data_IF_607704118603
#
_entry.id   IF_607704118603
#
_cell.length_a   1.000
_cell.length_b   1.000
_cell.length_c   1.000
_cell.angle_alpha   90.00
_cell.angle_beta   90.00
_cell.angle_gamma   90.00
#
_symmetry.space_group_name_H-M   'P 1'
#
loop_
_entity.id
_entity.type
_entity.pdbx_description
1 polymer ?
#
# COMPACT_ATOMS: atom_id res chain seq x y z
N UNK A 1 20.98 -13.78 9.20
CA UNK A 1 19.57 -14.10 8.77
C UNK A 1 19.40 -13.45 7.31
N UNK A 2 18.79 -14.04 6.36
CA UNK A 2 18.16 -12.64 4.93
C UNK A 2 17.47 -11.78 6.26
N UNK A 3 17.61 -10.43 5.49
CA UNK A 3 16.53 -9.70 5.51
C UNK A 3 15.16 -9.50 5.48
N UNK A 4 13.90 -10.04 6.01
CA UNK A 4 12.63 -9.97 5.26
C UNK A 4 12.37 -8.82 4.48
N UNK A 5 11.72 -9.34 3.38
CA UNK A 5 11.03 -8.61 2.38
C UNK A 5 10.08 -8.33 2.58
N UNK A 6 9.79 -7.13 2.72
CA UNK A 6 8.27 -6.20 3.02
C UNK A 6 8.39 -4.55 2.27
N UNK A 7 7.32 -4.55 2.45
CA UNK A 7 6.58 -3.31 1.54
C UNK A 7 6.16 -2.26 2.50
N UNK A 8 6.28 -1.28 2.66
CA UNK A 8 5.26 -0.09 3.22
C UNK A 8 5.00 1.00 1.56
N UNK A 9 3.71 1.08 1.53
CA UNK A 9 3.15 1.56 0.43
C UNK A 9 3.16 3.00 0.46
N UNK A 10 2.74 3.54 1.63
CA UNK A 10 2.54 5.11 2.20
C UNK A 10 3.13 5.21 3.60
N UNK A 11 3.50 6.00 4.07
CA UNK A 11 3.82 6.64 5.09
C UNK A 11 2.75 6.51 6.32
N UNK A 12 1.93 6.71 5.75
CA UNK A 12 0.75 6.93 6.82
C UNK A 12 0.31 5.23 7.31
N UNK A 13 0.84 4.48 6.16
CA UNK A 13 -0.01 3.00 6.33
C UNK A 13 0.88 2.48 8.25
N UNK A 14 0.08 1.77 8.84
CA UNK A 14 0.06 0.99 10.05
C UNK A 14 0.34 -0.05 9.96
N UNK A 15 0.70 -0.68 8.40
CA UNK A 15 0.60 -2.27 8.31
C UNK A 15 2.02 -2.25 7.28
N UNK A 16 2.72 -2.85 6.75
CA UNK A 16 3.93 -3.68 5.97
C UNK A 16 3.06 -4.56 5.49
N UNK A 17 3.54 -5.27 4.04
CA UNK A 17 3.37 -6.33 3.12
C UNK A 17 4.31 -6.90 3.08
N UNK A 18 4.55 -8.38 3.75
CA UNK A 18 5.21 -9.56 3.33
C UNK A 18 5.14 -9.46 1.48
N UNK A 19 6.45 -9.68 1.21
CA UNK A 19 6.69 -9.80 -0.74
C UNK A 19 7.65 -10.98 -0.91
N UNK A 20 8.32 -11.76 0.96
CA UNK A 20 8.67 -12.98 0.61
C UNK A 20 7.73 -13.64 2.25
N UNK A 21 8.76 -14.58 2.52
CA UNK A 21 8.31 -15.22 3.53
C UNK A 21 8.77 -13.89 5.03
N UNK A 22 8.10 -13.77 5.65
CA UNK A 22 8.53 -13.42 7.10
C UNK A 22 8.65 -14.09 8.50
N UNK A 23 9.59 -14.68 9.08
CA UNK A 23 9.64 -15.39 10.30
C UNK A 23 9.61 -14.90 11.55
N UNK A 24 9.06 -15.58 12.01
CA UNK A 24 9.12 -15.31 13.79
C UNK A 24 10.48 -14.84 14.19
N UNK A 25 10.42 -13.92 14.74
CA UNK A 25 11.38 -12.62 15.45
C UNK A 25 12.05 -11.97 14.52
N UNK A 26 11.98 -11.96 12.90
CA UNK A 26 12.26 -11.10 12.09
C UNK A 26 12.61 -10.07 12.16
N UNK A 27 13.12 -8.83 12.25
CA UNK A 27 13.45 -7.49 12.37
C UNK A 27 12.92 -7.39 10.66
N UNK A 28 11.43 -6.03 11.28
CA UNK A 28 10.94 -5.58 10.24
C UNK A 28 11.59 -3.89 10.06
N UNK A 29 10.78 -2.86 9.70
CA UNK A 29 10.85 -1.63 9.83
C UNK A 29 10.81 -1.06 10.86
N UNK A 30 11.76 0.15 11.03
CA UNK A 30 11.64 0.91 12.66
C UNK A 30 12.22 -0.28 14.20
N UNK A 31 12.63 -1.37 13.70
CA UNK A 31 13.05 -2.16 14.76
C UNK A 31 11.71 -3.01 15.25
N UNK A 32 10.70 -3.42 14.52
CA UNK A 32 9.63 -4.37 15.10
C UNK A 32 9.66 -5.53 14.50
N UNK A 33 9.40 -6.18 15.57
CA UNK A 33 10.08 -7.45 15.17
C UNK A 33 8.61 -8.21 15.04
N UNK A 34 8.36 -8.95 13.73
CA UNK A 34 7.71 -9.94 13.74
C UNK A 34 7.17 -11.13 14.62
N UNK A 35 5.57 -11.24 14.94
CA UNK A 35 5.53 -12.01 15.93
C UNK A 35 4.62 -13.05 15.42
N UNK A 36 5.46 -14.32 14.24
CA UNK A 36 4.51 -15.33 13.99
C UNK A 36 5.17 -15.19 12.76
N UNK A 37 4.51 -16.21 11.77
CA UNK A 37 5.49 -16.49 10.27
C UNK A 37 4.49 -16.06 9.55
N UNK A 38 4.85 -15.29 8.30
CA UNK A 38 3.41 -14.89 7.65
C UNK A 38 4.32 -14.90 6.25
N UNK A 39 3.39 -15.61 5.15
CA UNK A 39 3.80 -15.55 4.14
C UNK A 39 3.15 -14.54 2.93
N UNK A 40 4.15 -14.43 1.61
CA UNK A 40 3.72 -13.52 0.60
C UNK A 40 2.70 -12.79 0.33
N UNK A 41 2.09 -11.51 0.65
CA UNK A 41 1.33 -10.69 0.14
C UNK A 41 -0.11 -10.82 1.27
N UNK A 42 0.89 -11.36 2.80
CA UNK A 42 0.20 -10.81 4.09
C UNK A 42 0.59 -9.92 4.49
N UNK A 43 -0.10 -8.93 5.43
CA UNK A 43 -0.11 -7.67 6.03
C UNK A 43 0.63 -7.87 7.85
N UNK A 44 1.60 -7.19 7.97
CA UNK A 44 2.11 -7.11 9.89
C UNK A 44 1.84 -5.62 10.17
N UNK A 45 1.08 -5.92 11.10
CA UNK A 45 1.51 -4.21 12.22
C UNK A 45 2.93 -3.54 11.67
N UNK A 46 2.98 -2.15 12.15
CA UNK A 46 4.02 -1.88 12.33
C UNK A 46 4.00 -0.86 13.41
N UNK A 47 3.21 -0.50 14.54
CA UNK A 47 2.73 0.16 15.22
C UNK A 47 1.46 -0.27 15.76
N UNK A 48 0.71 -0.01 17.38
CA UNK A 48 -0.06 -0.47 18.22
C UNK A 48 -1.45 0.24 17.23
N UNK A 49 -2.11 -0.90 17.03
CA UNK A 49 -3.66 -0.62 16.84
C UNK A 49 -4.78 -0.84 18.16
N UNK A 50 -5.28 0.09 18.25
CA UNK A 50 -6.56 -0.19 19.37
C UNK A 50 -7.80 -0.88 18.85
N UNK A 51 -8.49 -1.46 19.41
CA UNK A 51 -9.93 -1.93 18.98
C UNK A 51 -9.94 -0.81 18.42
N UNK A 52 -11.06 -1.19 16.84
CA UNK A 52 -12.14 0.04 16.51
C UNK A 52 -10.62 1.38 15.84
N UNK A 53 -9.75 1.04 16.11
CA UNK A 53 -8.54 2.06 14.79
C UNK A 53 -8.89 1.62 13.71
N UNK A 54 -8.46 2.51 12.73
CA UNK A 54 -8.11 2.24 11.43
C UNK A 54 -7.07 1.91 10.88
N UNK A 55 -6.71 0.54 9.86
CA UNK A 55 -6.02 -0.21 9.64
C UNK A 55 -5.98 0.52 7.91
N UNK A 56 -4.73 1.25 7.93
CA UNK A 56 -4.21 2.07 6.91
C UNK A 56 -3.02 1.36 5.78
N UNK A 57 -3.64 1.29 4.45
CA UNK A 57 -3.07 0.34 3.73
C UNK A 57 -2.98 1.51 2.07
N UNK A 58 -1.29 2.03 1.85
CA UNK A 58 -2.17 2.98 0.36
C UNK A 58 -2.30 4.22 1.00
N UNK A 59 -2.46 4.77 2.31
CA UNK A 59 -2.62 5.69 2.99
C UNK A 59 -4.42 5.67 3.21
N UNK A 60 -4.96 4.73 2.66
CA UNK A 60 -6.51 4.27 3.01
C UNK A 60 -6.85 3.38 4.15
N UNK A 61 -7.96 3.63 4.31
CA UNK A 61 -8.70 3.00 5.62
C UNK A 61 -9.13 1.44 4.53
N UNK A 62 -8.59 0.51 4.97
CA UNK A 62 -8.61 -0.62 4.88
C UNK A 62 -9.88 -1.62 5.59
N UNK A 63 -10.18 -1.11 6.92
CA UNK A 63 -10.64 -2.02 8.00
C UNK A 63 -10.42 -1.04 9.35
N UNK A 64 -11.07 -2.29 10.43
CA UNK A 64 -10.78 -1.06 11.81
C UNK A 64 -10.16 -2.78 12.76
N UNK A 65 -9.16 -2.36 13.40
CA UNK A 65 -9.11 -3.84 14.01
C UNK A 65 -10.24 -4.45 14.91
N UNK A 66 -10.45 -5.19 14.84
CA UNK A 66 -11.18 -5.97 15.68
C UNK A 66 -11.57 -6.37 17.12
N UNK A 67 -9.84 -6.29 17.57
CA UNK A 67 -9.21 -5.97 18.66
C UNK A 67 -8.36 -5.21 19.05
N UNK A 68 -7.25 -5.17 20.01
CA UNK A 68 -6.40 -4.79 19.96
C UNK A 68 -5.32 -5.39 19.38
N UNK A 69 -4.36 -4.86 18.28
CA UNK A 69 -3.00 -5.11 17.82
C UNK A 69 -1.83 -4.67 18.40
N UNK A 70 -0.77 -5.57 18.72
CA UNK A 70 0.25 -4.81 19.05
C UNK A 70 1.16 -4.79 18.20
N UNK A 71 2.34 -3.79 17.81
CA UNK A 71 3.42 -3.81 16.57
C UNK A 71 3.98 -5.50 16.41
N UNK A 72 3.83 -6.19 15.17
CA UNK A 72 4.61 -7.04 14.81
C UNK A 72 3.99 -8.14 14.27
N UNK A 73 2.38 -8.48 14.83
CA UNK A 73 1.42 -9.84 14.53
C UNK A 73 0.72 -9.25 12.62
N UNK A 74 0.55 -10.87 12.70
CA UNK A 74 0.06 -10.53 11.52
C UNK A 74 -1.66 -10.44 11.42
N UNK A 75 -2.21 -9.31 10.47
CA UNK A 75 -3.02 -8.32 10.29
C UNK A 75 -3.94 -9.14 9.33
N UNK A 76 -4.62 -9.98 9.40
CA UNK A 76 -6.14 -10.77 8.69
C UNK A 76 -7.18 -10.58 9.20
N UNK A 77 -8.12 -11.34 8.62
CA UNK A 77 -9.51 -11.73 8.91
C UNK A 77 -9.99 -11.78 10.42
N UNK A 78 -9.35 -12.46 10.61
CA UNK A 78 -8.91 -12.91 12.50
C UNK A 78 -9.36 -11.36 13.52
N UNK A 79 -8.43 -10.69 12.55
CA UNK A 79 -8.48 -9.76 13.41
C UNK A 79 -8.51 -8.12 13.02
N UNK A 80 -9.39 -8.49 12.17
CA UNK A 80 -9.81 -6.96 10.91
C UNK A 80 -11.31 -7.23 10.90
N UNK A 81 -11.75 -6.27 11.26
CA UNK A 81 -13.64 -5.86 10.97
C UNK A 81 -13.56 -4.85 10.05
N UNK A 82 -14.50 -5.16 8.98
CA UNK A 82 -14.92 -3.99 7.98
C UNK A 82 -16.73 -3.50 8.91
N UNK A 83 -16.62 -1.80 9.15
CA UNK A 83 -17.75 -1.57 9.93
C UNK A 83 -18.29 -0.59 8.91
N UNK A 84 -19.52 -0.47 8.74
CA UNK A 84 -19.59 0.75 8.23
C UNK A 84 -19.29 2.06 8.93
N UNK A 85 -18.74 3.13 8.62
CA UNK A 85 -18.51 4.58 9.18
C UNK A 85 -18.76 5.34 7.55
N UNK A 86 -19.10 6.53 8.38
CA UNK A 86 -18.92 7.59 7.12
C UNK A 86 -17.85 7.92 6.64
N UNK A 87 -18.00 7.46 5.51
CA UNK A 87 -17.01 7.88 4.21
C UNK A 87 -17.40 9.69 4.22
N UNK A 88 -16.32 10.25 4.73
CA UNK A 88 -15.88 11.73 4.03
C UNK A 88 -15.61 11.16 2.70
N UNK A 89 -16.56 11.64 1.75
CA UNK A 89 -16.86 11.44 0.59
C UNK A 89 -16.03 12.25 -0.64
N UNK A 90 -14.32 11.73 -0.39
CA UNK A 90 -13.42 12.49 -0.64
C UNK A 90 -12.53 11.98 -2.18
N UNK A 91 -13.53 11.85 -2.96
CA UNK A 91 -13.15 10.89 -4.51
C UNK A 91 -12.27 11.61 -4.96
N UNK A 92 -11.30 11.38 -4.92
CA UNK A 92 -9.86 12.18 -5.80
C UNK A 92 -9.45 12.83 -5.39
N UNK A 93 -9.42 13.19 -3.96
CA UNK A 93 -9.03 13.87 -2.67
C UNK A 93 -7.48 14.30 -2.75
N UNK A 94 -7.44 13.27 -3.00
CA UNK A 94 -5.53 13.25 -2.94
C UNK A 94 -4.90 13.24 -4.58
N UNK A 95 -5.52 13.61 -5.56
CA UNK A 95 -5.52 13.51 -7.06
C UNK A 95 -4.47 14.96 -6.72
N UNK A 96 -3.56 14.55 -7.46
CA UNK A 96 -2.25 16.09 -7.72
C UNK A 96 -2.41 16.46 -9.16
N UNK A 97 -2.34 17.51 -9.77
CA UNK A 97 -2.83 18.14 -11.12
C UNK A 97 -1.50 16.80 -11.75
N UNK A 98 -1.59 16.39 -12.70
CA UNK A 98 -0.24 16.34 -13.58
C UNK A 98 0.84 17.12 -13.60
N UNK A 99 2.45 17.18 -13.19
CA UNK A 99 3.06 18.22 -13.17
C UNK A 99 4.00 18.19 -14.36
N UNK A 100 3.32 17.37 -15.42
CA UNK A 100 3.88 17.22 -16.49
C UNK A 100 5.15 17.00 -16.82
N UNK A 101 5.88 16.68 -17.40
CA UNK A 101 7.33 16.57 -17.82
C UNK A 101 8.17 16.98 -16.44
N UNK A 102 8.83 16.13 -16.19
CA UNK A 102 10.17 17.00 -15.12
C UNK A 102 11.13 17.47 -15.59
N UNK A 103 11.88 18.81 -15.23
CA UNK A 103 12.98 19.66 -15.30
C UNK A 103 14.03 18.21 -16.41
N UNK A 104 14.21 18.95 -17.29
CA UNK A 104 14.76 18.05 -18.47
C UNK A 104 14.29 16.98 -18.64
N UNK A 105 13.09 16.53 -18.45
CA UNK A 105 12.48 15.33 -19.48
C UNK A 105 11.69 15.91 -21.01
N UNK A 106 12.06 15.24 -21.75
CA UNK A 106 11.52 15.83 -23.23
C UNK A 106 10.59 14.75 -23.41
N UNK A 107 9.23 15.10 -24.39
CA UNK A 107 8.11 14.11 -24.56
C UNK A 107 8.75 13.08 -25.31
N UNK A 108 8.53 11.39 -24.81
CA UNK A 108 9.22 10.54 -25.53
C UNK A 108 8.48 10.11 -27.43
N UNK A 109 8.83 9.33 -28.27
CA UNK A 109 8.06 9.62 -29.39
C UNK A 109 7.77 8.37 -30.20
N UNK A 110 7.34 7.66 -30.74
CA UNK A 110 7.03 6.44 -31.45
C UNK A 110 6.41 6.51 -32.83
N UNK A 111 7.16 5.37 -33.47
CA UNK A 111 6.95 5.05 -34.93
C UNK A 111 5.10 5.08 -35.15
N UNK A 112 4.13 5.80 -35.68
CA UNK A 112 2.75 5.22 -35.73
C UNK A 112 2.34 5.84 -36.88
N UNK A 113 1.16 5.58 -37.29
CA UNK A 113 0.40 5.52 -39.03
C UNK A 113 -0.69 6.97 -37.97
N UNK A 114 -0.36 8.10 -39.09
CA UNK A 114 -0.61 9.38 -39.27
C UNK A 114 -1.77 9.44 -40.13
N UNK A 115 -3.23 10.06 -39.53
CA UNK A 115 -4.49 9.77 -40.08
C UNK A 115 -4.76 11.18 -40.76
N UNK A 116 -5.16 11.17 -41.63
CA UNK A 116 -6.41 12.47 -42.12
C UNK A 116 -6.58 13.81 -40.90
N UNK A 117 -7.26 12.69 -40.21
CA UNK A 117 -7.78 13.44 -38.81
C UNK A 117 -6.73 14.34 -37.66
N UNK A 118 -5.42 13.94 -38.32
CA UNK A 118 -4.69 14.91 -37.05
C UNK A 118 -4.07 13.48 -35.81
N UNK A 119 -5.14 12.33 -35.89
CA UNK A 119 -4.70 11.02 -34.78
C UNK A 119 -3.79 10.44 -35.29
N UNK A 120 -3.06 9.78 -34.48
CA UNK A 120 -1.82 8.54 -34.80
C UNK A 120 -2.40 7.39 -34.06
N UNK A 121 -2.86 6.08 -34.91
CA UNK A 121 -2.71 4.91 -34.63
C UNK A 121 -1.38 4.09 -34.39
N UNK A 122 -1.49 2.80 -33.63
CA UNK A 122 -0.21 1.97 -33.22
C UNK A 122 0.01 0.70 -34.24
N UNK A 123 -1.57 0.60 -35.22
CA UNK A 123 -1.10 -0.22 -36.23
C UNK A 123 -2.02 0.30 -37.30
N UNK A 124 -2.03 -0.22 -39.07
CA UNK A 124 -2.30 0.38 -40.04
C UNK A 124 -3.77 -0.68 -39.92
#
# INVERSE_FOLDING_TARGET
>A
MATPRILRLNDADNVVIAIGRVSNGDTLQDGVLARGTVGKGHKIALSSIAEGEPIRKFGQIIGFASTQIAPGPWVHEHNVAIHDFSRDYAFAFEARPDGGLLPGEVPETFQGFRRPDGRVGTRN
#
